data_IF_064603414157
#
_entry.id   IF_064603414157
#
_cell.length_a   1.000
_cell.length_b   1.000
_cell.length_c   1.000
_cell.angle_alpha   90.00
_cell.angle_beta   90.00
_cell.angle_gamma   90.00
#
_symmetry.space_group_name_H-M   'P 1'
#
loop_
_entity.id
_entity.type
_entity.pdbx_description
1 polymer ?
#
# COMPACT_ATOMS: atom_id res chain seq x y z
N UNK A 1 -16.23 -4.96 -11.36
CA UNK A 1 -15.01 -4.38 -10.99
C UNK A 1 -14.38 -6.17 -11.69
N UNK A 2 -13.60 -5.58 -12.08
CA UNK A 2 -12.31 -7.35 -12.19
C UNK A 2 -11.36 -7.11 -10.87
N UNK A 3 -11.53 -8.61 -11.13
CA UNK A 3 -10.78 -8.67 -8.88
C UNK A 3 -9.08 -8.30 -9.43
N UNK A 4 -8.91 -7.73 -8.79
CA UNK A 4 -7.43 -7.34 -8.87
C UNK A 4 -6.51 -8.63 -8.46
N UNK A 5 -5.50 -8.79 -9.72
CA UNK A 5 -5.33 -9.76 -10.39
C UNK A 5 -3.64 -9.40 -9.12
N UNK A 6 -3.60 -9.29 -8.34
CA UNK A 6 -2.68 -9.50 -7.37
C UNK A 6 -2.36 -10.56 -6.47
N UNK A 7 -0.97 -11.29 -6.55
CA UNK A 7 -0.93 -12.13 -5.19
C UNK A 7 -0.56 -11.75 -4.16
N UNK A 8 -1.56 -12.60 -2.53
CA UNK A 8 -1.08 -12.37 -1.84
C UNK A 8 0.26 -11.90 -1.25
N UNK A 9 1.18 -12.37 -2.00
CA UNK A 9 2.58 -11.94 -1.38
C UNK A 9 3.22 -10.62 -1.98
N UNK A 10 2.42 -10.36 -3.64
CA UNK A 10 2.79 -9.20 -3.67
C UNK A 10 2.10 -7.87 -3.12
N UNK A 11 0.90 -8.42 -2.44
CA UNK A 11 0.40 -7.62 -1.92
C UNK A 11 0.83 -6.84 -0.33
N UNK A 12 1.45 -8.45 0.51
CA UNK A 12 2.42 -8.00 1.40
C UNK A 12 3.53 -6.75 0.77
N UNK A 13 4.13 -7.16 0.17
CA UNK A 13 5.57 -6.22 -0.47
C UNK A 13 4.72 -5.01 -0.95
N UNK A 14 3.95 -4.87 -1.18
CA UNK A 14 3.03 -3.18 -1.40
C UNK A 14 2.71 -3.01 -0.18
N UNK A 15 2.17 -3.38 0.69
CA UNK A 15 2.16 -3.23 1.84
C UNK A 15 2.37 -2.22 2.26
N UNK A 16 4.36 -3.04 2.81
CA UNK A 16 5.11 -2.53 3.59
C UNK A 16 5.94 -1.41 2.86
N UNK A 17 5.84 -1.11 1.35
CA UNK A 17 6.77 -0.37 0.50
C UNK A 17 6.25 0.78 0.56
N UNK A 18 4.66 0.66 0.68
CA UNK A 18 3.82 1.87 0.75
C UNK A 18 3.06 2.57 2.03
N UNK A 19 3.90 1.61 3.20
CA UNK A 19 3.32 2.32 4.46
C UNK A 19 1.64 1.64 4.28
N UNK A 20 1.12 1.08 3.70
CA UNK A 20 -0.33 0.83 3.91
C UNK A 20 -0.67 0.01 4.33
N UNK A 21 -1.72 -0.36 4.76
CA UNK A 21 -2.38 -1.62 5.70
C UNK A 21 -2.65 -2.82 4.43
N UNK A 22 -2.58 -3.96 4.69
CA UNK A 22 -3.39 -5.27 3.42
C UNK A 22 -4.96 -4.96 3.15
N UNK A 23 -5.40 -5.16 4.58
CA UNK A 23 -6.87 -4.86 4.15
C UNK A 23 -6.97 -3.61 3.23
N UNK A 24 -6.88 -2.60 3.42
CA UNK A 24 -6.54 -1.77 2.65
C UNK A 24 -6.26 -1.22 0.95
N UNK A 25 -5.02 -1.79 1.04
CA UNK A 25 -4.67 -2.50 -0.34
C UNK A 25 -5.31 -3.30 -0.79
N UNK A 26 -6.07 -4.26 -0.37
CA UNK A 26 -6.99 -5.19 -1.10
C UNK A 26 -8.38 -4.77 -1.23
N UNK A 27 -8.74 -3.89 -0.90
CA UNK A 27 -9.88 -3.14 -1.09
C UNK A 27 -9.74 -1.99 -2.23
N UNK A 28 -8.59 -1.35 -2.70
CA UNK A 28 -8.09 -0.29 -3.16
C UNK A 28 -8.35 -0.62 -4.66
N UNK A 29 -8.70 0.52 -5.32
CA UNK A 29 -9.19 0.61 -6.69
C UNK A 29 -7.53 -0.24 -7.36
N UNK A 30 -7.59 -0.28 -8.73
CA UNK A 30 -6.37 -0.97 -9.83
C UNK A 30 -6.01 0.57 -10.14
N UNK A 31 -6.52 1.77 -10.54
CA UNK A 31 -5.71 3.14 -10.64
C UNK A 31 -5.45 3.65 -9.64
N UNK A 32 -5.31 3.38 -8.34
CA UNK A 32 -4.89 4.14 -7.12
C UNK A 32 -3.73 3.84 -7.05
N UNK A 33 -3.61 1.96 -7.04
CA UNK A 33 -2.75 0.85 -7.06
C UNK A 33 -1.58 1.19 -8.42
N UNK A 34 -1.84 1.25 -9.35
CA UNK A 34 -1.06 2.12 -10.25
C UNK A 34 -0.06 3.43 -9.98
N UNK A 35 -1.19 4.52 -9.37
CA UNK A 35 -0.93 5.52 -9.00
C UNK A 35 0.35 5.42 -7.68
N UNK A 36 0.36 4.69 -7.35
CA UNK A 36 0.97 4.40 -5.93
C UNK A 36 2.30 3.47 -6.13
N UNK A 37 2.64 2.75 -6.90
CA UNK A 37 3.30 1.77 -7.83
C UNK A 37 4.09 2.93 -8.63
N UNK A 38 4.08 3.63 -9.23
CA UNK A 38 4.62 4.72 -9.92
C UNK A 38 4.80 6.23 -8.89
N UNK A 39 4.25 6.44 -7.95
CA UNK A 39 5.32 7.02 -6.71
C UNK A 39 6.18 6.26 -6.04
N UNK A 40 6.26 4.93 -5.80
CA UNK A 40 7.34 4.40 -5.16
C UNK A 40 8.49 4.46 -6.56
N UNK A 41 8.02 3.95 -7.65
CA UNK A 41 9.16 4.17 -8.55
C UNK A 41 10.21 5.11 -8.92
N UNK A 42 9.16 6.58 -8.19
CA UNK A 42 9.96 7.65 -8.30
C UNK A 42 10.41 7.86 -7.17
N UNK A 43 10.57 7.65 -6.17
CA UNK A 43 10.82 7.50 -4.97
C UNK A 43 12.41 6.63 -4.58
N UNK A 44 11.99 5.43 -5.40
CA UNK A 44 13.56 4.77 -4.96
C UNK A 44 14.63 5.69 -5.89
N UNK A 45 14.36 6.22 -6.99
CA UNK A 45 15.09 7.13 -8.07
C UNK A 45 15.41 8.29 -6.85
N UNK A 46 14.72 8.64 -5.57
CA UNK A 46 15.47 9.84 -4.63
C UNK A 46 14.54 9.46 -3.55
N UNK A 47 15.68 8.67 -2.52
CA UNK A 47 16.25 8.71 -1.71
C UNK A 47 15.09 8.88 0.06
N UNK A 48 14.38 7.52 0.00
CA UNK A 48 14.13 7.44 1.27
C UNK A 48 13.42 8.68 2.40
N UNK A 49 11.79 8.62 2.19
CA UNK A 49 11.13 9.05 3.46
C UNK A 49 10.21 8.26 3.39
N UNK A 50 10.30 7.20 4.39
CA UNK A 50 8.28 6.79 4.79
C UNK A 50 7.51 7.54 5.94
N UNK A 51 6.35 7.82 5.00
CA UNK A 51 5.65 7.88 6.14
C UNK A 51 4.77 6.82 6.55
N UNK A 52 4.98 6.39 7.71
CA UNK A 52 4.07 5.42 8.86
C UNK A 52 3.08 6.39 9.07
N UNK A 53 1.92 6.28 8.39
CA UNK A 53 0.57 6.66 8.80
C UNK A 53 -0.01 5.39 9.75
N UNK A 54 0.05 4.84 11.06
CA UNK A 54 -0.69 4.05 11.71
C UNK A 54 -1.68 4.90 12.32
N UNK A 55 -2.87 4.36 12.36
CA UNK A 55 -3.99 5.28 12.97
C UNK A 55 -4.45 3.75 14.02
N UNK A 56 -3.83 3.79 15.07
CA UNK A 56 -4.55 3.62 16.54
C UNK A 56 -5.56 2.06 16.74
N UNK A 57 -5.29 1.39 17.22
CA UNK A 57 -6.05 0.56 17.95
C UNK A 57 -6.83 1.06 19.06
N UNK A 58 -7.87 1.31 18.57
CA UNK A 58 -9.36 1.26 19.58
C UNK A 58 -9.25 -0.10 20.33
N UNK A 59 -8.84 -0.21 21.08
CA UNK A 59 -9.50 -0.68 22.45
C UNK A 59 -10.95 -0.13 23.08
N UNK A 60 -11.81 -0.91 23.28
CA UNK A 60 -12.99 -0.55 23.82
C UNK A 60 -13.43 -1.36 24.82
N UNK A 61 -13.09 -0.88 26.45
CA UNK A 61 -13.33 -1.58 27.70
C UNK A 61 -14.70 -2.45 28.06
#
# INVERSE_FOLDING_TARGET
MRPLQISPETAIALSKQLGVPLEQLMHMPQHILMQKIAELAKQEGAGSQGEANEPESSENS
#
